data_IF_685127990493
#
_entry.id   IF_685127990493
#
_cell.length_a   1.000
_cell.length_b   1.000
_cell.length_c   1.000
_cell.angle_alpha   90.00
_cell.angle_beta   90.00
_cell.angle_gamma   90.00
#
_symmetry.space_group_name_H-M   'P 1'
#
loop_
_entity.id
_entity.type
_entity.pdbx_description
1 polymer ?
#
# COMPACT_ATOMS: atom_id res chain seq x y z
N UNK A 1 -67.94 39.35 -18.21
CA UNK A 1 -66.53 39.85 -18.69
C UNK A 1 -65.37 39.85 -17.42
N UNK A 2 -66.00 39.87 -16.16
CA UNK A 2 -65.33 39.24 -15.01
C UNK A 2 -64.40 37.87 -15.25
N UNK A 3 -65.34 36.95 -15.34
CA UNK A 3 -64.96 35.64 -15.16
C UNK A 3 -63.89 35.08 -16.54
N UNK A 4 -63.90 35.68 -17.71
CA UNK A 4 -63.23 35.53 -18.78
C UNK A 4 -61.74 35.57 -18.46
N UNK A 5 -60.99 36.72 -17.71
CA UNK A 5 -60.42 37.30 -17.48
C UNK A 5 -59.22 36.46 -16.11
N UNK A 6 -60.35 35.80 -15.41
CA UNK A 6 -59.96 35.10 -14.02
C UNK A 6 -59.60 33.49 -14.89
N UNK A 7 -59.92 32.74 -16.06
CA UNK A 7 -59.97 31.89 -16.30
C UNK A 7 -58.36 31.93 -17.09
N UNK A 8 -58.20 32.48 -17.96
CA UNK A 8 -56.77 33.12 -19.00
C UNK A 8 -55.54 33.53 -17.96
N UNK A 9 -56.03 33.92 -16.94
CA UNK A 9 -54.94 34.39 -15.83
C UNK A 9 -54.45 32.85 -15.42
N UNK A 10 -55.49 31.94 -14.92
CA UNK A 10 -55.23 30.94 -13.90
C UNK A 10 -55.00 29.58 -15.21
N UNK A 11 -55.11 29.84 -16.40
CA UNK A 11 -54.17 28.56 -17.85
C UNK A 11 -52.70 29.68 -18.00
N UNK A 12 -52.33 30.35 -17.75
CA UNK A 12 -51.20 30.84 -18.06
C UNK A 12 -50.20 30.83 -16.80
N UNK A 13 -51.17 30.97 -15.46
CA UNK A 13 -50.47 30.36 -14.38
C UNK A 13 -49.61 28.55 -14.06
N UNK A 14 -50.93 27.74 -15.08
CA UNK A 14 -50.47 26.51 -14.85
C UNK A 14 -49.75 26.36 -16.37
N UNK A 15 -49.42 27.28 -17.57
CA UNK A 15 -48.75 26.66 -18.20
C UNK A 15 -46.95 27.29 -17.64
N UNK A 16 -46.81 28.60 -17.02
CA UNK A 16 -45.86 28.82 -16.39
C UNK A 16 -44.52 27.54 -15.63
N UNK A 17 -45.82 26.51 -14.65
CA UNK A 17 -45.62 25.94 -13.92
C UNK A 17 -45.01 24.65 -14.77
N UNK A 18 -45.43 24.59 -15.56
CA UNK A 18 -44.45 23.31 -16.52
C UNK A 18 -43.75 23.91 -17.18
N UNK A 19 -43.15 25.13 -17.42
CA UNK A 19 -41.93 25.20 -18.07
C UNK A 19 -40.50 24.57 -16.68
N UNK A 20 -40.87 24.89 -15.37
CA UNK A 20 -40.03 24.38 -14.63
C UNK A 20 -39.90 22.98 -14.28
N UNK A 21 -40.12 22.48 -14.58
CA UNK A 21 -40.43 21.05 -14.21
C UNK A 21 -38.96 20.29 -15.43
N UNK A 22 -38.54 20.25 -16.13
CA UNK A 22 -37.51 19.90 -16.85
C UNK A 22 -35.87 20.73 -16.92
N UNK A 23 -35.57 20.73 -15.43
CA UNK A 23 -33.69 21.45 -15.78
C UNK A 23 -33.05 20.19 -15.20
N UNK A 24 -33.59 18.75 -15.85
CA UNK A 24 -32.69 17.86 -15.82
C UNK A 24 -31.03 17.76 -16.41
N UNK A 25 -30.09 18.39 -14.75
CA UNK A 25 -28.85 18.60 -15.28
C UNK A 25 -27.88 17.73 -16.33
N UNK A 26 -28.14 17.97 -17.36
CA UNK A 26 -27.33 17.31 -18.25
C UNK A 26 -25.81 17.90 -17.62
N UNK A 27 -25.05 17.20 -16.67
CA UNK A 27 -23.55 16.96 -16.35
C UNK A 27 -22.96 16.44 -17.93
N UNK A 28 -23.11 17.11 -18.46
CA UNK A 28 -21.94 16.62 -19.57
C UNK A 28 -21.22 16.34 -19.04
N UNK A 29 -20.44 14.59 -19.69
CA UNK A 29 -19.26 14.37 -19.29
C UNK A 29 -18.51 14.42 -20.34
N UNK A 30 -17.72 15.42 -20.11
CA UNK A 30 -16.95 15.63 -20.74
C UNK A 30 -15.23 14.45 -20.54
N UNK A 31 -15.04 13.57 -21.15
CA UNK A 31 -14.23 12.67 -20.59
C UNK A 31 -12.96 13.68 -20.79
N UNK A 32 -12.75 14.03 -19.33
CA UNK A 32 -11.45 14.60 -19.65
C UNK A 32 -10.95 12.75 -19.70
N UNK A 33 -10.09 13.19 -20.92
CA UNK A 33 -8.94 12.27 -20.88
C UNK A 33 -8.04 12.25 -19.97
N UNK A 34 -8.20 11.44 -19.20
CA UNK A 34 -7.22 11.55 -17.57
C UNK A 34 -5.93 10.74 -18.85
N UNK A 35 -4.99 11.64 -19.23
CA UNK A 35 -4.17 10.93 -19.50
C UNK A 35 -3.21 11.08 -17.59
N UNK A 36 -3.77 9.45 -16.99
CA UNK A 36 -3.12 8.84 -15.81
C UNK A 36 -1.51 8.32 -16.37
N UNK A 37 -1.07 8.83 -16.22
CA UNK A 37 0.77 8.82 -16.66
C UNK A 37 0.40 7.11 -16.12
N UNK A 38 1.42 6.76 -16.75
CA UNK A 38 1.39 4.85 -16.65
C UNK A 38 1.71 4.57 -14.77
N UNK A 39 0.77 4.28 -14.53
CA UNK A 39 0.44 3.80 -13.29
C UNK A 39 1.37 2.81 -13.04
N UNK A 40 2.76 3.36 -12.27
CA UNK A 40 3.94 3.14 -11.70
C UNK A 40 3.75 1.55 -10.47
N UNK A 41 4.20 0.88 -10.70
CA UNK A 41 3.67 -0.79 -10.26
C UNK A 41 4.86 -1.37 -9.60
N UNK A 42 4.45 -1.66 -8.44
CA UNK A 42 5.76 -1.89 -7.45
C UNK A 42 5.92 -3.93 -6.85
N UNK A 43 6.29 -4.35 -6.64
CA UNK A 43 6.11 -5.63 -6.37
C UNK A 43 6.31 -5.89 -4.76
N UNK A 44 5.02 -6.32 -4.04
CA UNK A 44 5.56 -6.93 -2.67
C UNK A 44 6.23 -8.16 -2.37
N UNK A 45 7.04 -8.28 -1.82
CA UNK A 45 7.72 -9.96 -1.73
C UNK A 45 7.18 -10.71 -0.75
N UNK A 46 7.16 -11.56 -0.68
CA UNK A 46 7.00 -12.71 0.24
C UNK A 46 8.01 -14.07 0.45
N UNK A 47 8.16 -15.09 1.03
CA UNK A 47 8.81 -15.91 1.20
C UNK A 47 7.54 -17.09 1.22
N UNK A 48 8.49 -17.67 0.34
CA UNK A 48 7.78 -19.98 0.25
C UNK A 48 8.45 -20.69 0.33
N UNK A 49 8.29 -22.11 1.09
CA UNK A 49 8.92 -23.60 1.00
C UNK A 49 9.00 -24.11 -0.62
N UNK A 50 10.18 -23.71 -0.98
CA UNK A 50 10.51 -24.57 -2.42
C UNK A 50 10.77 -26.57 -2.11
N UNK A 51 9.79 -27.22 -2.71
CA UNK A 51 10.20 -28.67 -2.53
C UNK A 51 11.35 -28.60 -3.19
N UNK A 52 11.58 -28.29 -4.30
CA UNK A 52 12.50 -28.90 -4.95
C UNK A 52 14.21 -28.89 -4.07
N UNK A 53 14.18 -27.51 -3.99
CA UNK A 53 15.82 -27.13 -2.80
C UNK A 53 15.54 -27.41 -1.52
N UNK A 54 14.50 -27.87 -1.22
CA UNK A 54 14.16 -27.98 0.51
C UNK A 54 14.53 -26.55 1.64
N UNK A 55 14.21 -25.43 1.14
CA UNK A 55 14.80 -23.88 1.12
C UNK A 55 13.71 -23.07 0.93
N UNK A 56 13.77 -21.76 1.97
CA UNK A 56 13.06 -20.78 2.29
C UNK A 56 13.48 -20.05 0.19
N UNK A 57 12.62 -19.54 -0.26
CA UNK A 57 12.53 -19.12 -1.31
C UNK A 57 12.36 -17.69 -0.99
N UNK A 58 12.54 -16.56 -1.89
CA UNK A 58 12.00 -14.89 -2.46
C UNK A 58 11.23 -14.87 -3.68
N UNK A 59 9.78 -14.54 -3.26
CA UNK A 59 9.59 -14.27 -5.13
C UNK A 59 8.54 -12.55 -4.59
N UNK A 60 8.15 -12.03 -5.82
CA UNK A 60 7.30 -11.34 -5.76
C UNK A 60 5.71 -11.56 -5.94
N UNK A 61 4.77 -11.82 -4.85
CA UNK A 61 3.47 -11.74 -4.68
C UNK A 61 2.47 -11.36 -5.36
N UNK A 62 2.74 -10.15 -5.46
CA UNK A 62 1.55 -9.09 -5.97
C UNK A 62 1.84 -7.72 -6.18
N UNK A 63 1.63 -7.51 -7.31
CA UNK A 63 1.62 -5.57 -7.21
C UNK A 63 0.47 -4.53 -6.92
N UNK A 64 1.37 -3.45 -6.22
CA UNK A 64 0.85 -2.12 -5.96
C UNK A 64 0.86 -1.38 -6.65
N UNK A 65 -0.06 -0.55 -6.79
CA UNK A 65 -0.35 0.76 -7.39
C UNK A 65 1.15 2.12 -6.86
N UNK A 66 2.01 2.29 -7.34
CA UNK A 66 2.69 3.26 -6.45
C UNK A 66 2.86 4.94 -6.95
N UNK A 67 2.60 5.95 -6.11
CA UNK A 67 2.13 7.10 -6.70
C UNK A 67 3.64 7.88 -5.84
N UNK A 68 4.70 7.15 -5.47
CA UNK A 68 5.61 7.53 -4.84
C UNK A 68 5.50 7.83 -3.37
N UNK A 69 4.66 7.65 -2.74
CA UNK A 69 4.32 7.56 -1.48
C UNK A 69 5.13 6.02 -0.70
N UNK A 70 6.00 6.48 -0.05
CA UNK A 70 6.58 5.47 0.46
C UNK A 70 6.27 4.95 1.68
N UNK A 71 5.17 5.49 2.68
CA UNK A 71 4.33 4.99 3.50
C UNK A 71 3.11 4.49 3.11
N UNK A 72 2.72 4.80 1.88
CA UNK A 72 1.65 3.54 1.59
C UNK A 72 2.45 1.78 0.70
N UNK A 73 3.19 2.10 0.61
CA UNK A 73 4.17 1.04 0.51
C UNK A 73 4.76 -0.22 1.56
N UNK A 74 4.87 0.77 2.64
CA UNK A 74 5.23 0.12 3.88
C UNK A 74 3.67 -0.12 4.30
N UNK A 75 2.83 0.32 4.15
CA UNK A 75 1.42 -0.47 4.90
C UNK A 75 1.00 -1.41 3.93
N UNK A 76 1.18 -1.61 3.01
CA UNK A 76 0.89 -2.26 2.04
C UNK A 76 1.70 -3.90 2.38
N UNK A 77 3.15 -3.54 2.45
CA UNK A 77 3.98 -4.44 3.17
C UNK A 77 3.90 -4.91 4.59
N UNK A 78 2.83 -4.19 5.45
CA UNK A 78 2.71 -4.44 6.91
C UNK A 78 1.51 -5.15 6.65
N UNK A 79 0.50 -4.93 5.71
CA UNK A 79 -0.62 -6.02 5.07
C UNK A 79 0.00 -6.97 4.75
N UNK A 80 0.50 -7.12 4.26
CA UNK A 80 1.35 -8.72 3.81
C UNK A 80 1.82 -9.88 4.85
N UNK A 81 1.93 -9.12 6.14
CA UNK A 81 2.60 -9.58 7.10
C UNK A 81 1.24 -9.93 7.93
N UNK A 82 0.72 -9.33 8.09
CA UNK A 82 -0.88 -9.96 8.78
C UNK A 82 -1.37 -10.51 8.42
N UNK A 83 -1.12 -10.96 7.00
CA UNK A 83 -2.28 -11.94 6.25
C UNK A 83 -1.14 -13.49 6.26
N UNK A 84 0.42 -13.28 6.16
CA UNK A 84 0.86 -14.17 6.66
C UNK A 84 0.93 -15.43 7.45
N UNK A 85 0.21 -16.73 6.80
CA UNK A 85 0.04 -17.77 7.75
C UNK A 85 1.55 -18.03 8.38
N UNK A 86 2.61 -17.48 8.17
CA UNK A 86 4.23 -17.63 9.11
C UNK A 86 4.26 -16.47 9.98
N UNK A 87 3.46 -15.70 10.06
CA UNK A 87 3.62 -14.34 10.78
C UNK A 87 2.09 -14.43 11.85
N UNK A 88 1.65 -15.81 11.46
CA UNK A 88 0.11 -15.58 11.92
C UNK A 88 0.02 -16.30 13.33
N UNK A 89 -0.12 -16.18 14.40
CA UNK A 89 0.02 -17.02 15.42
C UNK A 89 1.05 -16.52 16.40
N UNK A 90 2.68 -15.93 16.29
CA UNK A 90 3.01 -15.38 17.61
C UNK A 90 2.98 -14.13 18.17
N UNK A 91 2.19 -13.89 18.95
CA UNK A 91 1.42 -12.77 20.07
C UNK A 91 1.04 -11.73 19.43
N UNK A 92 0.47 -11.08 20.49
CA UNK A 92 -0.72 -10.06 20.43
C UNK A 92 -0.36 -8.44 19.72
N UNK A 93 0.96 -8.96 19.09
CA UNK A 93 1.76 -7.50 18.40
C UNK A 93 2.41 -7.75 17.25
N UNK A 94 1.53 -7.78 16.14
CA UNK A 94 2.32 -7.74 14.74
C UNK A 94 3.73 -6.79 14.46
N UNK A 95 4.83 -7.01 14.36
CA UNK A 95 5.87 -6.37 13.77
C UNK A 95 5.62 -5.30 13.00
N UNK A 96 5.55 -4.55 13.00
CA UNK A 96 5.39 -2.93 12.10
C UNK A 96 6.22 -1.90 11.70
N UNK A 97 6.27 -2.62 10.41
CA UNK A 97 7.66 -1.44 9.88
C UNK A 97 6.45 0.55 10.08
N UNK A 98 7.17 1.37 10.19
CA UNK A 98 7.08 2.26 9.78
C UNK A 98 7.98 3.48 9.04
N UNK A 99 8.07 3.73 8.13
CA UNK A 99 8.21 4.77 6.80
C UNK A 99 8.98 6.13 7.91
N UNK A 100 10.02 6.51 8.46
CA UNK A 100 10.82 7.57 8.45
C UNK A 100 10.94 8.58 7.69
N UNK A 101 12.45 8.06 6.83
CA UNK A 101 12.32 8.75 5.41
C UNK A 101 13.27 8.26 4.33
N UNK A 102 13.77 9.27 3.60
CA UNK A 102 14.56 8.98 2.74
C UNK A 102 15.79 9.96 2.30
N UNK A 103 16.84 9.23 1.95
CA UNK A 103 17.88 9.95 2.19
C UNK A 103 19.17 9.05 0.70
N UNK A 104 19.01 9.32 -0.23
CA UNK A 104 19.57 9.36 -1.52
C UNK A 104 19.14 7.71 -2.29
N UNK A 105 19.99 6.97 -1.96
CA UNK A 105 19.53 5.22 -2.49
C UNK A 105 19.02 4.59 -1.37
N UNK A 106 18.44 5.65 0.02
CA UNK A 106 18.66 4.52 0.93
C UNK A 106 17.04 4.92 1.94
N UNK A 107 16.06 4.29 2.06
CA UNK A 107 14.94 4.16 2.49
C UNK A 107 14.91 3.85 4.35
N UNK A 108 14.96 4.85 5.15
CA UNK A 108 14.74 4.36 6.62
C UNK A 108 13.11 4.31 7.07
N UNK A 109 13.31 2.88 7.81
CA UNK A 109 12.70 2.45 8.43
C UNK A 109 12.62 2.06 10.19
N UNK A 110 11.79 2.74 10.79
CA UNK A 110 11.62 2.19 11.84
C UNK A 110 10.31 0.97 12.17
N UNK A 111 11.35 -0.11 12.58
CA UNK A 111 10.21 -1.16 13.30
C UNK A 111 10.01 -1.69 14.98
N UNK A 112 8.95 -1.07 14.54
CA UNK A 112 7.48 -1.68 16.13
C UNK A 112 8.03 -2.41 16.69
N UNK A 113 7.47 -2.95 17.78
CA UNK A 113 7.24 -4.20 18.41
C UNK A 113 8.10 -5.12 17.89
N UNK A 114 9.95 -4.75 18.04
CA UNK A 114 10.98 -5.20 17.58
C UNK A 114 11.27 -6.28 17.90
N UNK A 115 10.55 -6.64 19.93
CA UNK A 115 10.62 -7.65 20.80
C UNK A 115 10.41 -9.24 19.75
N UNK A 116 9.19 -9.03 18.89
CA UNK A 116 8.52 -10.11 18.29
C UNK A 116 9.93 -10.74 17.11
N UNK A 117 10.68 -9.46 16.64
CA UNK A 117 11.15 -9.64 15.45
C UNK A 117 12.42 -10.60 15.71
N UNK A 118 12.91 -9.68 17.25
CA UNK A 118 14.72 -10.09 17.97
C UNK A 118 14.71 -10.87 18.60
N UNK A 119 13.17 -11.55 19.35
CA UNK A 119 13.36 -11.96 20.58
C UNK A 119 12.60 -13.63 20.82
N UNK A 120 11.71 -13.61 19.53
CA UNK A 120 10.31 -14.27 20.07
C UNK A 120 9.81 -15.21 18.08
N UNK A 121 10.98 -14.79 17.31
CA UNK A 121 10.56 -15.25 15.76
C UNK A 121 11.80 -16.15 15.69
N UNK A 122 12.66 -16.40 16.01
CA UNK A 122 13.58 -17.47 15.82
C UNK A 122 14.38 -16.42 14.49
N UNK A 123 15.65 -16.53 14.64
CA UNK A 123 16.51 -16.17 13.67
C UNK A 123 16.33 -16.58 12.25
N UNK A 124 15.34 -17.38 11.78
CA UNK A 124 15.34 -17.78 10.29
C UNK A 124 14.15 -16.86 10.00
N UNK A 125 12.75 -16.62 10.68
CA UNK A 125 11.70 -15.60 10.88
C UNK A 125 12.35 -13.96 10.55
N UNK A 126 12.89 -13.98 11.48
CA UNK A 126 13.72 -12.83 11.26
C UNK A 126 14.41 -12.08 10.23
N UNK A 127 15.22 -12.87 9.90
CA UNK A 127 15.66 -12.55 8.28
C UNK A 127 14.68 -13.05 7.46
N UNK A 128 13.73 -13.55 7.16
CA UNK A 128 12.60 -13.79 6.50
C UNK A 128 11.90 -11.98 6.14
N UNK A 129 11.30 -11.69 7.75
CA UNK A 129 11.20 -10.57 7.59
C UNK A 129 11.70 -9.42 7.47
N UNK A 130 13.30 -8.85 7.29
CA UNK A 130 14.01 -8.04 6.92
C UNK A 130 14.28 -8.54 5.37
N UNK A 131 14.23 -9.83 5.04
CA UNK A 131 14.31 -9.56 3.41
C UNK A 131 13.13 -9.55 3.18
N UNK A 132 12.41 -9.61 2.91
CA UNK A 132 10.81 -9.50 2.59
C UNK A 132 10.50 -7.94 2.03
N UNK A 133 11.20 -7.33 3.47
CA UNK A 133 11.40 -5.70 3.59
C UNK A 133 12.19 -5.30 2.47
N UNK A 134 13.70 -5.46 2.80
CA UNK A 134 14.50 -5.01 1.78
C UNK A 134 14.10 -5.46 0.18
N UNK A 135 13.70 -6.37 0.01
CA UNK A 135 13.24 -6.68 -1.62
C UNK A 135 12.33 -5.60 -2.17
N UNK A 136 10.80 -5.46 -1.21
CA UNK A 136 10.11 -4.65 -1.16
C UNK A 136 10.39 -3.26 -1.37
N UNK A 137 11.37 -2.94 -0.74
CA UNK A 137 11.42 -1.58 -0.74
C UNK A 137 12.80 -0.99 -1.99
N UNK A 138 13.39 -1.90 -2.37
CA UNK A 138 14.17 -1.94 -3.25
C UNK A 138 13.52 -2.28 -4.91
N UNK A 139 12.47 -2.43 -4.87
CA UNK A 139 12.00 -2.45 -5.95
C UNK A 139 11.38 -0.89 -6.38
N UNK A 140 11.51 0.03 -5.35
CA UNK A 140 11.63 1.58 -5.65
C UNK A 140 12.50 2.20 -7.04
N UNK A 141 12.67 2.43 -7.79
CA UNK A 141 14.08 2.84 -8.68
C UNK A 141 14.65 3.62 -8.65
N UNK A 142 15.74 3.72 -8.16
CA UNK A 142 16.85 4.21 -7.37
C UNK A 142 16.98 3.94 -5.83
N UNK A 143 16.39 3.49 -5.44
CA UNK A 143 16.41 2.63 -3.83
C UNK A 143 17.20 1.52 -4.11
N UNK A 144 18.60 1.50 -3.67
CA UNK A 144 19.54 0.44 -3.42
C UNK A 144 19.51 -0.36 -1.97
N UNK A 145 19.08 -0.05 -0.78
CA UNK A 145 19.39 -0.43 0.47
C UNK A 145 17.80 -0.16 1.49
N UNK A 146 17.79 -0.19 2.43
CA UNK A 146 16.66 0.19 3.46
C UNK A 146 18.08 0.05 5.10
N UNK A 147 17.70 0.97 5.59
CA UNK A 147 18.10 1.24 7.32
C UNK A 147 16.81 0.65 7.92
N UNK A 148 17.41 -0.40 8.74
CA UNK A 148 16.16 -0.82 9.69
C UNK A 148 16.80 -0.39 11.38
N UNK A 149 15.94 0.65 11.77
CA UNK A 149 16.24 0.96 13.42
C UNK A 149 14.93 0.75 13.99
N UNK A 150 15.44 -0.36 14.96
CA UNK A 150 15.09 -0.72 16.24
C UNK A 150 16.41 -1.44 17.40
N UNK A 151 16.02 -1.78 18.52
CA UNK A 151 16.98 -2.59 19.63
C UNK A 151 17.46 -3.60 19.05
N UNK A 152 18.36 -3.56 18.75
CA UNK A 152 19.26 -5.35 18.21
C UNK A 152 18.98 -6.54 19.74
N UNK A 153 18.85 -7.30 19.16
CA UNK A 153 18.98 -8.56 20.06
C UNK A 153 18.95 -10.13 19.69
N UNK A 154 18.71 -11.34 19.75
CA UNK A 154 19.39 -12.51 19.81
C UNK A 154 19.56 -13.31 18.12
N UNK A 155 18.22 -12.63 17.28
CA UNK A 155 17.52 -13.43 16.18
C UNK A 155 17.76 -11.85 14.96
N UNK A 156 18.02 -10.70 15.08
CA UNK A 156 18.08 -9.47 14.38
C UNK A 156 19.09 -8.60 15.17
N UNK A 157 19.30 -7.48 14.25
CA UNK A 157 19.89 -6.54 14.34
C UNK A 157 19.86 -5.36 13.62
N UNK A 158 19.82 -3.96 14.11
CA UNK A 158 19.60 -2.58 13.07
C UNK A 158 20.68 -2.79 12.31
N UNK A 159 20.71 -1.93 11.20
CA UNK A 159 21.26 -1.80 10.11
C UNK A 159 21.14 -1.72 8.82
N UNK A 160 21.50 -1.47 7.64
CA UNK A 160 21.46 -1.65 6.33
C UNK A 160 21.78 -3.01 5.57
N UNK A 161 20.90 -2.79 5.04
CA UNK A 161 20.08 -3.99 4.01
C UNK A 161 19.73 -4.01 2.69
N UNK A 162 21.04 -4.52 1.59
CA UNK A 162 20.80 -4.94 0.53
C UNK A 162 20.31 -5.99 0.09
N UNK A 163 19.85 -6.02 -1.28
CA UNK A 163 19.34 -7.56 -1.72
C UNK A 163 20.96 -8.53 -1.50
N UNK A 164 22.00 -7.72 -1.85
CA UNK A 164 23.29 -8.44 -2.04
C UNK A 164 23.53 -9.15 -0.83
N UNK A 165 23.11 -8.57 0.80
CA UNK A 165 23.31 -8.94 1.78
C UNK A 165 22.40 -10.40 1.89
N UNK A 166 21.18 -10.60 1.03
CA UNK A 166 20.54 -12.05 1.00
C UNK A 166 20.99 -12.63 -0.12
N UNK A 167 22.42 -12.47 -0.86
CA UNK A 167 22.68 -12.87 -2.48
C UNK A 167 22.68 -14.93 -1.58
N UNK A 168 23.49 -15.26 -1.14
CA UNK A 168 23.64 -16.34 -0.54
C UNK A 168 22.69 -17.02 0.30
N UNK A 169 21.51 -16.22 0.90
CA UNK A 169 20.66 -17.12 2.12
C UNK A 169 19.32 -17.18 1.69
N UNK A 170 18.83 -16.70 0.17
CA UNK A 170 17.69 -17.51 -0.34
C UNK A 170 17.77 -17.96 -2.04
#
# INVERSE_FOLDING_TARGET
>A
MIASIVIKQILIFILILFLFACQKKEQSFEEKKSHKAPINTISVWVTYWDNSSKQIRLKPSYQVSYNENFQSLVNEFNKSIRSSTFFKGRSDKYIEAQYVQNTHDTVHIKILNNKTLTQQIGSSGAKEYIARLTYTMTEIKGISKVYLDFDPGEHAAPGYYSRKYFEYEF
#
